data_IF_758046042104
#
_entry.id   IF_758046042104
#
_cell.length_a   1.000
_cell.length_b   1.000
_cell.length_c   1.000
_cell.angle_alpha   90.00
_cell.angle_beta   90.00
_cell.angle_gamma   90.00
#
_symmetry.space_group_name_H-M   'P 1'
#
loop_
_entity.id
_entity.type
_entity.pdbx_description
1 polymer ?
#
# COMPACT_ATOMS: atom_id res chain seq x y z
N UNK A 1 21.07 4.02 -16.62
CA UNK A 1 22.02 3.75 -16.13
C UNK A 1 22.69 2.31 -15.55
N UNK A 2 23.59 1.67 -15.58
CA UNK A 2 23.49 0.40 -15.06
C UNK A 2 25.00 0.58 -14.22
N UNK A 3 24.82 -0.03 -13.37
CA UNK A 3 25.44 -0.54 -11.98
C UNK A 3 26.03 -1.89 -12.18
N UNK A 4 26.27 -2.11 -11.34
CA UNK A 4 27.40 -3.43 -11.27
C UNK A 4 27.35 -4.14 -9.57
N UNK A 5 27.19 -5.40 -9.87
CA UNK A 5 26.88 -5.90 -8.10
C UNK A 5 28.32 -5.75 -7.54
N UNK A 6 28.80 -5.37 -6.40
CA UNK A 6 29.86 -5.96 -5.66
C UNK A 6 29.87 -6.48 -4.37
N UNK A 7 28.42 -6.54 -3.86
CA UNK A 7 28.64 -7.50 -2.34
C UNK A 7 26.86 -8.05 -3.08
N UNK A 8 26.73 -9.29 -2.23
CA UNK A 8 25.57 -9.65 -1.91
C UNK A 8 25.54 -10.37 -0.54
N UNK A 9 24.49 -9.73 0.25
CA UNK A 9 24.49 -10.13 1.65
C UNK A 9 22.98 -10.41 1.71
N UNK A 10 22.26 -11.46 1.47
CA UNK A 10 21.16 -11.64 1.45
C UNK A 10 20.16 -11.00 0.73
N UNK A 11 18.94 -10.29 1.48
CA UNK A 11 18.34 -9.40 0.46
C UNK A 11 18.75 -8.04 0.16
N UNK A 12 20.08 -7.57 0.55
CA UNK A 12 20.96 -6.45 0.83
C UNK A 12 21.84 -6.76 -0.46
N UNK A 13 21.87 -5.76 -1.45
CA UNK A 13 22.74 -5.75 -2.40
C UNK A 13 23.50 -4.53 -2.61
N UNK A 14 25.00 -4.07 -2.75
CA UNK A 14 25.64 -3.35 -2.94
C UNK A 14 26.28 -3.42 -4.42
N UNK A 15 25.85 -2.09 -5.37
CA UNK A 15 26.53 -2.27 -6.52
C UNK A 15 27.00 -0.78 -6.40
N UNK A 16 28.23 -0.69 -7.16
CA UNK A 16 28.74 0.25 -7.83
C UNK A 16 28.35 1.19 -9.41
N UNK A 17 28.83 2.54 -9.43
CA UNK A 17 28.79 3.04 -11.09
C UNK A 17 27.26 3.32 -10.78
N UNK A 18 26.43 4.00 -9.74
CA UNK A 18 25.24 4.44 -9.14
C UNK A 18 25.12 5.62 -9.06
N UNK A 19 25.59 6.55 -9.35
CA UNK A 19 26.23 8.19 -9.00
C UNK A 19 24.81 9.16 -9.23
N UNK A 20 24.03 8.74 -10.21
CA UNK A 20 22.72 9.39 -10.37
C UNK A 20 21.42 8.74 -10.35
N UNK A 21 21.78 7.61 -9.14
CA UNK A 21 20.33 7.14 -8.61
C UNK A 21 20.21 8.53 -7.02
N UNK A 22 19.12 8.13 -7.00
CA UNK A 22 18.03 8.74 -6.15
C UNK A 22 17.51 8.05 -4.64
N UNK A 23 18.10 8.48 -3.94
CA UNK A 23 16.94 7.28 -2.64
C UNK A 23 15.97 7.56 -2.62
N UNK A 24 15.82 5.35 -2.72
CA UNK A 24 14.11 4.90 -3.03
C UNK A 24 13.95 5.14 -4.80
N UNK A 25 14.62 4.79 -5.62
CA UNK A 25 14.64 4.56 -6.95
C UNK A 25 14.27 2.95 -6.85
N UNK A 26 13.47 2.66 -7.44
CA UNK A 26 13.73 1.50 -7.88
C UNK A 26 14.58 0.47 -8.78
N UNK A 27 15.18 -0.19 -8.96
CA UNK A 27 15.88 -0.62 -9.55
C UNK A 27 15.94 -2.04 -10.23
N UNK A 28 16.58 -2.57 -11.29
CA UNK A 28 16.17 -3.74 -11.89
C UNK A 28 17.52 -4.49 -11.82
N UNK A 29 17.41 -5.22 -10.81
CA UNK A 29 19.11 -6.46 -10.16
C UNK A 29 19.02 -7.48 -11.15
N UNK A 30 20.18 -7.97 -11.39
CA UNK A 30 20.85 -9.12 -12.15
C UNK A 30 19.90 -9.11 -13.81
N UNK A 31 20.60 -9.73 -14.35
CA UNK A 31 19.89 -10.64 -15.60
C UNK A 31 18.80 -11.19 -15.51
N UNK A 32 18.09 -11.20 -14.56
CA UNK A 32 16.57 -12.12 -14.12
C UNK A 32 15.77 -10.80 -13.35
N UNK A 33 16.35 -9.52 -13.41
CA UNK A 33 15.96 -8.34 -13.58
C UNK A 33 14.47 -7.83 -11.99
N UNK A 34 15.43 -8.64 -11.17
CA UNK A 34 14.65 -8.73 -9.81
C UNK A 34 14.31 -7.49 -9.64
N UNK A 35 13.41 -7.18 -8.69
CA UNK A 35 13.08 -5.56 -8.08
C UNK A 35 13.57 -5.72 -6.76
N UNK A 36 14.06 -4.38 -6.97
CA UNK A 36 15.35 -3.56 -5.26
C UNK A 36 14.77 -2.43 -5.45
N UNK A 37 14.88 -1.52 -4.27
CA UNK A 37 14.68 -0.37 -3.87
C UNK A 37 16.08 0.22 -3.57
N UNK A 38 16.59 1.22 -3.83
CA UNK A 38 18.00 1.94 -3.28
C UNK A 38 17.66 2.69 -1.51
N UNK A 39 18.69 2.21 -1.02
CA UNK A 39 17.83 2.45 0.46
C UNK A 39 19.18 3.31 1.12
N UNK A 40 20.60 3.18 0.78
CA UNK A 40 21.39 4.02 0.99
C UNK A 40 22.43 4.55 0.36
N UNK A 41 22.69 5.36 -0.26
CA UNK A 41 24.05 6.09 -1.09
C UNK A 41 25.31 6.86 -0.39
N UNK A 42 25.94 5.85 -1.03
CA UNK A 42 27.88 6.62 -0.73
C UNK A 42 28.41 6.49 -1.81
N UNK A 43 28.67 7.89 -2.31
CA UNK A 43 29.81 8.02 -3.23
C UNK A 43 29.48 7.54 -4.98
N UNK A 44 29.81 6.73 -5.16
CA UNK A 44 29.65 6.05 -6.52
C UNK A 44 28.76 4.79 -6.32
N UNK A 45 28.52 4.38 -5.02
CA UNK A 45 28.09 2.96 -4.53
C UNK A 45 26.74 3.36 -3.81
N UNK A 46 25.68 2.18 -4.13
CA UNK A 46 24.54 2.08 -4.03
C UNK A 46 24.24 0.77 -2.81
N UNK A 47 23.67 0.71 -1.77
CA UNK A 47 22.84 -0.52 -1.35
C UNK A 47 21.47 -0.39 -1.83
N UNK A 48 21.54 -1.48 -1.69
CA UNK A 48 19.77 -2.16 -2.60
C UNK A 48 19.52 -2.98 -1.62
N UNK A 49 18.09 -2.82 -1.45
CA UNK A 49 17.20 -3.77 -0.98
C UNK A 49 16.26 -4.67 -1.87
N UNK A 50 16.57 -5.73 -2.13
CA UNK A 50 15.65 -7.10 -3.28
C UNK A 50 14.32 -7.37 -2.44
N UNK A 51 13.43 -6.70 -3.35
CA UNK A 51 12.46 -7.22 -2.93
C UNK A 51 11.91 -8.89 -2.71
N UNK A 52 12.85 -9.76 -3.65
CA UNK A 52 12.44 -11.26 -4.16
C UNK A 52 13.81 -11.25 -3.34
N UNK A 53 14.18 -13.11 -3.84
CA UNK A 53 14.93 -14.33 -3.34
C UNK A 53 16.22 -14.01 -4.80
N UNK A 54 17.43 -13.29 -3.31
CA UNK A 54 18.44 -13.37 -4.12
C UNK A 54 19.55 -14.05 -4.21
N UNK A 55 19.19 -15.52 -3.87
CA UNK A 55 20.20 -16.67 -4.39
C UNK A 55 20.66 -16.86 -5.62
N UNK A 56 21.99 -17.15 -5.54
CA UNK A 56 22.54 -17.33 -6.92
C UNK A 56 23.16 -16.38 -7.69
N UNK A 57 22.95 -14.82 -7.17
CA UNK A 57 23.05 -13.75 -7.67
C UNK A 57 25.14 -13.28 -7.29
N UNK A 58 25.84 -12.89 -8.13
CA UNK A 58 27.11 -12.60 -8.01
C UNK A 58 27.60 -11.15 -8.19
N UNK A 59 28.78 -10.73 -7.72
CA UNK A 59 29.58 -9.59 -8.24
C UNK A 59 29.40 -9.65 -9.80
N UNK A 60 29.37 -8.60 -10.28
CA UNK A 60 29.65 -8.57 -11.90
C UNK A 60 28.26 -8.51 -12.64
N UNK A 61 27.07 -8.81 -11.89
CA UNK A 61 26.07 -9.11 -12.50
C UNK A 61 25.33 -7.02 -12.81
N UNK A 62 24.65 -6.82 -13.92
CA UNK A 62 23.79 -5.56 -13.81
C UNK A 62 22.87 -5.18 -13.06
N UNK A 63 22.71 -4.11 -12.74
CA UNK A 63 21.53 -3.27 -11.84
C UNK A 63 21.17 -2.09 -12.74
N UNK A 64 20.02 -1.90 -13.21
CA UNK A 64 19.39 -0.82 -13.79
C UNK A 64 18.34 -0.22 -13.03
N UNK A 65 19.06 1.34 -12.71
CA UNK A 65 17.59 2.10 -12.40
C UNK A 65 16.65 2.16 -13.19
N UNK A 66 15.52 2.36 -13.02
CA UNK A 66 14.47 2.69 -13.07
C UNK A 66 14.25 4.76 -13.52
N UNK A 67 14.97 5.00 -12.53
CA UNK A 67 14.74 6.07 -12.49
C UNK A 67 13.32 7.37 -11.43
N UNK A 68 12.93 6.12 -11.19
CA UNK A 68 11.17 6.08 -10.11
C UNK A 68 11.39 5.53 -8.86
N UNK A 69 10.43 6.10 -8.21
CA UNK A 69 10.74 5.58 -6.69
C UNK A 69 9.27 4.20 -6.69
N UNK A 70 9.37 3.35 -5.28
CA UNK A 70 8.44 2.36 -5.58
C UNK A 70 7.11 3.21 -5.58
N UNK A 71 6.21 2.71 -6.27
CA UNK A 71 5.32 3.45 -6.37
C UNK A 71 3.61 2.63 -6.92
N UNK A 72 2.60 2.84 -6.56
CA UNK A 72 1.15 2.02 -6.85
C UNK A 72 1.04 2.49 -7.83
N UNK A 73 -0.03 1.89 -8.28
CA UNK A 73 -0.73 2.09 -9.98
C UNK A 73 -2.83 2.24 -9.30
N UNK A 74 -3.07 3.48 -9.48
CA UNK A 74 -4.24 3.63 -8.70
C UNK A 74 -5.04 4.04 -9.57
N UNK A 75 -6.22 2.69 -10.20
CA UNK A 75 -7.40 2.85 -11.39
C UNK A 75 -8.65 2.22 -10.63
N UNK A 76 -9.48 2.11 -11.33
CA UNK A 76 -10.36 0.93 -11.28
C UNK A 76 -9.87 -0.36 -11.42
N UNK A 77 -10.58 -1.72 -10.41
CA UNK A 77 -9.33 -2.72 -10.54
C UNK A 77 -8.83 -3.13 -9.41
N UNK A 78 -8.62 -2.16 -8.77
CA UNK A 78 -8.31 -1.99 -7.26
C UNK A 78 -9.13 -3.35 -6.15
N UNK A 79 -10.27 -2.81 -5.90
CA UNK A 79 -11.38 -3.42 -5.24
C UNK A 79 -11.36 -5.14 -5.46
N UNK A 80 -11.43 -5.81 -4.94
CA UNK A 80 -11.37 -7.49 -5.53
C UNK A 80 -10.44 -8.02 -5.24
N UNK A 81 -9.10 -7.06 -5.25
CA UNK A 81 -7.83 -7.78 -5.82
C UNK A 81 -7.37 -7.90 -4.21
N UNK A 82 -6.52 -9.16 -4.36
CA UNK A 82 -5.43 -9.82 -3.70
C UNK A 82 -3.83 -9.38 -4.34
N UNK A 83 -2.96 -8.28 -3.68
CA UNK A 83 -1.57 -8.27 -4.05
C UNK A 83 -0.79 -8.77 -3.09
N UNK A 84 0.41 -9.01 -3.62
CA UNK A 84 1.69 -9.10 -2.68
C UNK A 84 2.24 -7.26 -1.87
N UNK A 85 2.96 -7.23 -1.24
CA UNK A 85 3.56 -5.81 -0.62
C UNK A 85 4.17 -5.02 -1.58
N UNK A 86 4.25 -5.50 -2.78
CA UNK A 86 4.85 -4.04 -4.00
C UNK A 86 3.40 -4.65 -4.73
N UNK A 87 2.63 -4.61 -4.56
CA UNK A 87 1.31 -4.49 -5.80
C UNK A 87 1.33 -5.46 -6.94
N UNK A 88 1.89 -6.78 -6.74
CA UNK A 88 1.92 -7.75 -8.09
C UNK A 88 0.48 -8.73 -7.35
N UNK A 89 -0.43 -8.89 -8.52
CA UNK A 89 -1.30 -9.34 -8.55
C UNK A 89 -1.34 -10.63 -7.54
N UNK A 90 -1.37 -11.53 -7.06
CA UNK A 90 -1.75 -12.73 -6.50
C UNK A 90 -1.95 -13.57 -7.30
N UNK A 91 -3.67 -13.35 -7.80
CA UNK A 91 -3.82 -14.54 -8.50
C UNK A 91 -3.34 -14.53 -9.87
N UNK A 92 -3.27 -13.18 -10.57
CA UNK A 92 -3.07 -13.00 -12.16
C UNK A 92 -1.37 -14.24 -12.31
N UNK A 93 -0.67 -14.27 -11.27
CA UNK A 93 1.01 -14.66 -10.83
C UNK A 93 0.36 -16.66 -10.56
N UNK A 94 -0.41 -16.74 -10.25
CA UNK A 94 -1.11 -18.18 -9.44
C UNK A 94 -1.68 -18.88 -10.99
N UNK A 95 -2.17 -17.50 -12.14
CA UNK A 95 -2.64 -18.72 -13.00
C UNK A 95 -1.61 -18.64 -14.19
N UNK A 96 -0.56 -17.74 -14.24
CA UNK A 96 0.39 -17.71 -15.15
C UNK A 96 1.48 -19.08 -14.68
N UNK A 97 2.26 -19.22 -13.48
CA UNK A 97 3.03 -19.46 -12.50
C UNK A 97 2.83 -20.92 -11.84
N UNK A 98 1.88 -20.81 -11.51
CA UNK A 98 1.47 -22.00 -9.99
C UNK A 98 1.53 -21.44 -8.91
N UNK A 99 1.83 -22.55 -7.91
CA UNK A 99 1.80 -22.20 -6.43
C UNK A 99 3.55 -21.52 -6.29
N UNK A 100 4.08 -21.15 -6.86
CA UNK A 100 5.53 -20.45 -6.67
C UNK A 100 5.10 -18.86 -7.15
N UNK A 101 6.12 -18.00 -6.39
CA UNK A 101 6.33 -16.35 -7.19
C UNK A 101 7.85 -17.11 -8.29
N UNK A 102 7.61 -16.85 -9.13
CA UNK A 102 9.11 -16.76 -10.23
C UNK A 102 9.97 -15.38 -10.20
N UNK A 103 11.16 -15.72 -9.65
CA UNK A 103 12.05 -14.43 -9.74
C UNK A 103 12.05 -13.49 -11.03
N UNK A 104 11.62 -12.24 -11.03
CA UNK A 104 11.68 -11.65 -11.97
C UNK A 104 10.40 -11.53 -12.55
N UNK A 105 9.61 -11.99 -12.14
CA UNK A 105 8.18 -12.06 -12.76
C UNK A 105 7.68 -10.59 -13.05
N UNK A 106 7.56 -10.03 -14.11
CA UNK A 106 6.97 -8.53 -14.44
C UNK A 106 5.53 -8.95 -14.87
N UNK A 107 4.27 -8.80 -14.07
CA UNK A 107 3.22 -8.61 -14.53
C UNK A 107 3.03 -7.22 -13.96
N UNK A 108 1.79 -6.76 -15.21
CA UNK A 108 1.11 -5.42 -14.72
C UNK A 108 0.00 -5.56 -13.59
N UNK A 109 0.47 -4.43 -12.57
CA UNK A 109 -0.10 -4.89 -11.47
C UNK A 109 -1.97 -4.47 -11.34
N UNK A 110 -2.58 -3.61 -12.13
CA UNK A 110 -3.80 -3.70 -12.61
C UNK A 110 -4.16 -4.32 -14.17
N UNK A 111 -5.42 -4.68 -14.67
CA UNK A 111 -5.58 -5.50 -15.38
C UNK A 111 -5.53 -4.14 -16.40
N UNK A 112 -5.08 -4.83 -17.95
CA UNK A 112 -5.23 -3.49 -18.82
C UNK A 112 -6.08 -3.57 -19.82
N UNK A 113 -6.89 -5.13 -19.66
CA UNK A 113 -7.30 -5.11 -20.80
C UNK A 113 -8.62 -5.00 -20.60
N UNK A 114 -9.46 -4.98 -19.15
CA UNK A 114 -10.70 -4.90 -19.01
C UNK A 114 -11.11 -3.52 -19.00
N UNK A 115 -12.48 -3.66 -20.02
CA UNK A 115 -12.77 -2.23 -19.95
C UNK A 115 -13.98 -2.08 -18.98
N UNK A 116 -13.64 -0.60 -18.67
CA UNK A 116 -14.40 0.12 -17.85
C UNK A 116 -15.47 1.22 -18.34
N UNK A 117 -16.97 1.40 -17.53
CA UNK A 117 -17.60 2.12 -18.46
C UNK A 117 -17.73 3.80 -17.64
N UNK A 118 -16.62 4.27 -18.41
CA UNK A 118 -16.22 5.73 -17.69
C UNK A 118 -17.42 6.91 -18.12
N UNK A 119 -18.14 7.12 -17.01
CA UNK A 119 -19.45 8.09 -17.04
C UNK A 119 -18.43 9.62 -16.82
N UNK A 120 -18.52 10.42 -17.62
CA UNK A 120 -17.87 11.77 -17.87
C UNK A 120 -18.92 12.85 -16.47
N UNK A 121 -17.97 13.33 -15.37
CA UNK A 121 -18.59 14.62 -14.44
C UNK A 121 -17.83 15.86 -15.05
N UNK A 122 -17.15 16.20 -15.51
CA UNK A 122 -16.80 16.79 -15.94
C UNK A 122 -16.87 17.81 -17.21
N UNK A 123 -17.20 18.79 -18.02
CA UNK A 123 -17.08 19.71 -19.07
C UNK A 123 -16.04 20.06 -19.55
N UNK A 124 -15.95 20.09 -21.25
CA UNK A 124 -14.93 20.81 -21.85
C UNK A 124 -15.26 22.12 -21.16
N UNK A 125 -13.72 22.89 -21.60
CA UNK A 125 -14.31 24.01 -21.12
C UNK A 125 -14.28 24.39 -19.44
N UNK A 126 -14.29 23.05 -18.90
CA UNK A 126 -13.89 23.41 -17.10
C UNK A 126 -12.61 23.85 -16.69
N UNK A 127 -12.24 24.37 -16.07
CA UNK A 127 -10.87 24.61 -15.50
C UNK A 127 -10.97 23.68 -14.38
N UNK A 128 -10.21 22.81 -13.73
CA UNK A 128 -9.46 21.75 -13.14
C UNK A 128 -8.15 21.82 -12.42
N UNK A 129 -8.25 21.35 -11.10
CA UNK A 129 -7.05 21.28 -10.11
C UNK A 129 -6.66 19.78 -10.01
N UNK A 130 -5.43 19.39 -9.32
CA UNK A 130 -5.39 17.81 -8.97
C UNK A 130 -6.72 17.78 -7.45
N UNK A 131 -7.21 16.69 -7.40
CA UNK A 131 -8.11 16.49 -7.04
C UNK A 131 -9.77 16.34 -7.92
N UNK A 132 -10.25 17.17 -8.51
CA UNK A 132 -11.33 17.55 -9.28
C UNK A 132 -11.45 16.22 -10.07
N UNK A 133 -12.47 15.74 -9.49
CA UNK A 133 -13.44 14.53 -10.56
C UNK A 133 -13.71 15.05 -11.53
N UNK A 134 -13.03 14.18 -12.84
CA UNK A 134 -13.27 14.27 -14.12
C UNK A 134 -14.62 13.09 -14.30
N UNK A 135 -14.34 12.28 -13.98
CA UNK A 135 -15.35 10.91 -14.42
C UNK A 135 -15.47 10.32 -13.29
N UNK A 136 -16.15 8.94 -13.47
CA UNK A 136 -16.60 7.64 -12.20
C UNK A 136 -16.71 7.05 -13.74
N UNK A 137 -16.53 6.09 -12.55
CA UNK A 137 -16.51 3.83 -12.89
C UNK A 137 -17.21 3.58 -11.82
N UNK A 138 -18.29 2.98 -12.00
CA UNK A 138 -18.69 1.72 -10.73
C UNK A 138 -18.24 0.24 -11.13
N UNK A 139 -17.63 0.24 -10.07
CA UNK A 139 -16.27 -0.80 -10.08
C UNK A 139 -16.87 -1.71 -9.54
N UNK A 140 -17.42 -1.51 -8.32
CA UNK A 140 -18.57 -2.56 -7.96
C UNK A 140 -19.95 -2.44 -7.29
N UNK A 141 -21.04 -2.88 -7.19
CA UNK A 141 -21.92 -2.11 -6.51
C UNK A 141 -22.45 -1.46 -5.29
N UNK A 142 -20.81 -1.52 -4.80
CA UNK A 142 -20.67 -0.68 -3.71
C UNK A 142 -19.71 0.70 -3.92
N UNK A 143 -19.04 0.39 -4.40
CA UNK A 143 -18.02 1.30 -5.11
C UNK A 143 -18.43 2.04 -6.20
N UNK A 144 -18.23 3.28 -6.05
CA UNK A 144 -18.30 4.17 -7.60
C UNK A 144 -16.62 5.02 -7.72
N UNK A 145 -16.02 4.15 -8.26
CA UNK A 145 -14.46 4.88 -8.52
C UNK A 145 -14.97 6.42 -8.56
N UNK A 146 -14.46 7.11 -8.33
CA UNK A 146 -13.90 8.06 -9.12
C UNK A 146 -12.49 8.62 -9.62
N UNK A 147 -12.31 9.00 -10.99
CA UNK A 147 -11.45 9.40 -11.53
C UNK A 147 -11.35 10.63 -11.35
N UNK A 148 -9.85 10.76 -10.59
CA UNK A 148 -9.66 12.66 -10.43
C UNK A 148 -8.36 13.00 -11.17
N UNK A 149 -8.21 14.41 -11.00
CA UNK A 149 -7.12 14.89 -11.58
C UNK A 149 -5.71 14.49 -10.86
N UNK A 150 -4.87 14.25 -11.38
CA UNK A 150 -3.51 13.66 -10.53
C UNK A 150 -3.13 15.02 -9.90
N UNK A 151 -2.60 14.53 -8.55
CA UNK A 151 -2.35 16.04 -7.51
C UNK A 151 -0.96 16.50 -8.29
N UNK A 152 -0.97 17.80 -7.85
CA UNK A 152 -0.08 19.13 -8.68
C UNK A 152 -0.05 19.12 -10.27
N UNK A 153 -1.17 18.92 -10.99
CA UNK A 153 -1.51 18.88 -12.09
C UNK A 153 -2.99 19.77 -12.13
N UNK A 154 -2.80 20.97 -12.87
CA UNK A 154 -4.40 21.59 -13.24
C UNK A 154 -4.27 22.23 -15.02
N UNK A 155 -5.49 22.57 -15.44
CA UNK A 155 -5.85 23.00 -16.64
C UNK A 155 -7.05 23.12 -17.02
N UNK A 156 -6.95 23.75 -18.18
CA UNK A 156 -8.79 23.56 -18.61
C UNK A 156 -8.81 21.90 -19.26
N UNK A 157 -10.18 22.15 -19.39
CA UNK A 157 -10.60 20.05 -19.85
C UNK A 157 -11.03 20.49 -21.59
N UNK A 158 -9.97 20.21 -22.18
CA UNK A 158 -10.18 20.50 -23.98
C UNK A 158 -11.09 19.57 -24.12
N UNK A 159 -10.85 18.30 -23.75
CA UNK A 159 -11.34 16.67 -24.42
C UNK A 159 -11.78 16.07 -22.69
N UNK A 160 -12.95 15.30 -23.09
CA UNK A 160 -13.88 14.50 -22.10
C UNK A 160 -14.25 13.14 -22.85
N UNK A 161 -14.10 11.96 -22.21
CA UNK A 161 -14.55 10.66 -23.11
C UNK A 161 -15.71 10.67 -22.67
N UNK A 162 -16.67 9.65 -22.95
CA UNK A 162 -18.12 8.82 -22.84
C UNK A 162 -18.12 7.41 -23.07
N UNK A 163 -17.90 6.52 -22.69
CA UNK A 163 -18.25 5.28 -22.77
C UNK A 163 -17.00 4.58 -22.23
N UNK A 164 -17.09 2.98 -22.88
CA UNK A 164 -16.10 1.68 -22.28
C UNK A 164 -14.48 2.10 -23.08
N UNK A 165 -13.44 2.61 -21.29
CA UNK A 165 -12.11 2.23 -22.46
C UNK A 165 -11.55 1.55 -20.89
N UNK A 166 -10.07 0.89 -21.47
CA UNK A 166 -9.11 0.16 -20.54
C UNK A 166 -8.71 1.82 -19.35
N UNK A 167 -7.94 1.28 -18.44
CA UNK A 167 -7.35 2.07 -17.39
C UNK A 167 -6.42 2.83 -18.13
N UNK A 168 -5.71 2.51 -19.16
CA UNK A 168 -4.41 2.64 -19.98
C UNK A 168 -5.15 3.75 -21.01
N UNK A 169 -6.16 4.03 -21.78
CA UNK A 169 -6.67 4.66 -22.78
C UNK A 169 -7.01 5.91 -21.92
N UNK A 170 -6.64 6.92 -22.61
CA UNK A 170 -6.76 8.63 -22.37
C UNK A 170 -8.12 8.65 -22.38
N UNK A 171 -8.63 9.66 -21.32
CA UNK A 171 -10.61 9.64 -21.44
C UNK A 171 -10.33 11.08 -20.93
N UNK A 172 -9.54 11.92 -20.87
CA UNK A 172 -9.64 13.42 -20.82
C UNK A 172 -8.38 13.93 -21.24
N UNK A 173 -8.09 15.10 -21.91
CA UNK A 173 -7.34 16.09 -22.37
C UNK A 173 -7.38 17.18 -21.55
N UNK A 174 -6.25 17.68 -21.01
CA UNK A 174 -5.83 18.87 -20.17
C UNK A 174 -4.64 19.85 -20.73
N UNK A 175 -5.34 21.22 -21.24
CA UNK A 175 -4.65 22.28 -21.50
C UNK A 175 -4.03 23.02 -20.35
N UNK A 176 -2.52 22.73 -19.92
CA UNK A 176 -1.89 23.40 -18.72
C UNK A 176 -1.77 24.52 -19.43
N UNK A 177 -0.98 25.23 -18.36
CA UNK A 177 -0.88 26.92 -18.19
C UNK A 177 0.08 27.38 -19.04
N UNK A 178 1.27 26.37 -19.65
CA UNK A 178 2.05 26.57 -20.25
C UNK A 178 1.57 26.38 -22.20
N UNK A 179 0.20 26.31 -22.12
CA UNK A 179 -0.30 26.12 -23.29
C UNK A 179 -0.28 24.71 -23.99
N UNK A 180 0.19 23.73 -23.31
CA UNK A 180 0.34 22.25 -23.93
C UNK A 180 -0.78 21.54 -23.50
N UNK A 181 -1.65 20.59 -24.53
CA UNK A 181 -2.15 19.86 -24.25
C UNK A 181 -1.85 18.35 -23.97
N UNK A 182 -2.12 18.09 -22.63
CA UNK A 182 -1.55 16.02 -22.55
C UNK A 182 -3.06 15.88 -22.01
N UNK A 183 -2.87 14.39 -22.50
CA UNK A 183 -3.49 13.30 -22.56
C UNK A 183 -3.50 12.24 -21.14
N UNK A 184 -4.75 12.22 -20.17
CA UNK A 184 -4.85 11.50 -19.11
C UNK A 184 -5.55 10.27 -19.23
N UNK A 185 -5.52 8.74 -18.94
CA UNK A 185 -5.75 7.73 -18.57
C UNK A 185 -6.40 7.80 -17.04
N UNK A 186 -7.26 6.47 -16.87
CA UNK A 186 -7.97 6.28 -15.65
C UNK A 186 -6.65 6.30 -14.61
N UNK A 187 -5.89 5.59 -15.06
CA UNK A 187 -5.02 4.97 -14.32
C UNK A 187 -3.83 6.23 -13.77
N UNK A 188 -3.86 6.16 -12.76
CA UNK A 188 -2.19 7.51 -12.28
C UNK A 188 -1.13 6.16 -11.13
N UNK A 189 -0.25 7.07 -11.21
CA UNK A 189 0.64 6.52 -10.18
C UNK A 189 1.06 7.66 -9.06
N UNK A 190 1.35 6.73 -7.90
CA UNK A 190 1.87 7.36 -6.15
C UNK A 190 2.97 6.85 -5.66
N UNK A 191 3.95 7.14 -5.70
CA UNK A 191 5.28 6.72 -4.27
C UNK A 191 4.57 6.46 -3.72
N UNK A 192 4.82 4.97 -2.38
CA UNK A 192 4.27 4.38 -1.46
C UNK A 192 4.78 4.98 -0.60
N UNK A 193 5.96 5.80 -0.25
CA UNK A 193 6.58 6.63 0.51
C UNK A 193 5.82 7.82 0.94
N UNK A 194 5.62 8.36 0.06
CA UNK A 194 5.02 9.82 0.16
C UNK A 194 3.53 10.04 0.03
N UNK A 195 2.62 10.60 1.26
CA UNK A 195 1.30 11.21 1.95
C UNK A 195 0.57 11.57 0.17
N UNK A 196 -0.25 11.21 0.57
CA UNK A 196 -1.14 11.67 -0.51
C UNK A 196 -2.04 13.04 0.05
N UNK A 197 -1.28 13.94 -1.11
CA UNK A 197 -1.88 15.92 -0.43
C UNK A 197 -3.50 15.76 -0.30
N UNK A 198 -3.82 16.65 0.46
CA UNK A 198 -5.17 16.67 1.49
C UNK A 198 -4.93 17.80 1.89
N UNK A 199 -6.24 19.11 1.49
CA UNK A 199 -6.52 20.60 2.12
C UNK A 199 -6.50 20.64 3.35
N UNK A 200 -6.97 20.24 4.53
CA UNK A 200 -6.89 20.46 5.96
C UNK A 200 -7.67 18.93 6.73
N UNK A 201 -6.42 19.03 7.65
CA UNK A 201 -6.89 17.72 8.60
C UNK A 201 -8.19 18.26 9.42
N UNK A 202 -9.06 17.47 9.66
CA UNK A 202 -10.17 17.29 10.62
C UNK A 202 -9.67 16.72 11.82
N UNK A 203 -11.14 17.41 12.72
CA UNK A 203 -10.45 16.63 14.05
C UNK A 203 -11.77 15.20 13.73
N UNK A 204 -11.34 14.37 14.34
CA UNK A 204 -12.56 13.06 13.99
C UNK A 204 -13.33 13.07 15.24
N UNK A 205 -14.91 13.17 14.58
CA UNK A 205 -16.13 13.53 15.88
C UNK A 205 -16.91 12.62 15.51
N UNK A 206 -17.06 11.43 14.42
CA UNK A 206 -17.52 10.43 14.13
C UNK A 206 -16.64 9.09 14.83
N UNK A 207 -18.17 8.61 15.10
CA UNK A 207 -17.13 6.76 16.11
C UNK A 207 -17.59 6.14 14.85
N UNK A 208 -16.70 5.22 14.60
CA UNK A 208 -16.37 4.12 13.71
C UNK A 208 -17.17 2.80 14.48
N UNK A 209 -18.42 2.75 14.54
CA UNK A 209 -19.54 1.07 15.11
C UNK A 209 -18.37 0.13 14.38
N UNK A 210 -17.84 -0.87 15.43
CA UNK A 210 -17.15 -1.69 15.06
C UNK A 210 -17.74 -2.92 15.54
N UNK A 211 -18.98 -3.30 15.79
CA UNK A 211 -19.87 -3.92 15.81
C UNK A 211 -19.13 -4.97 17.58
N UNK A 212 -18.39 -4.61 18.19
CA UNK A 212 -17.81 -5.36 19.22
C UNK A 212 -18.34 -4.62 20.26
N UNK A 213 -19.10 -5.01 21.19
CA UNK A 213 -19.32 -4.09 22.43
C UNK A 213 -18.52 -3.05 23.30
N UNK A 214 -17.20 -3.94 23.80
CA UNK A 214 -16.36 -3.77 23.87
C UNK A 214 -15.58 -2.70 23.74
N UNK A 215 -15.49 -2.36 22.28
CA UNK A 215 -14.63 -1.44 21.83
C UNK A 215 -15.68 -0.42 21.58
N UNK A 216 -17.08 -0.43 21.28
CA UNK A 216 -18.03 0.50 21.10
C UNK A 216 -18.27 1.16 22.19
N UNK A 217 -18.29 0.74 23.20
CA UNK A 217 -18.89 0.98 24.62
C UNK A 217 -17.74 1.55 25.61
N UNK A 218 -16.43 0.78 25.48
CA UNK A 218 -15.20 0.89 26.60
C UNK A 218 -14.08 1.55 25.80
N UNK A 219 -14.10 1.41 24.45
CA UNK A 219 -12.63 1.84 23.60
C UNK A 219 -13.50 2.12 22.24
N UNK A 220 -14.08 3.21 21.96
CA UNK A 220 -14.43 3.72 20.93
C UNK A 220 -13.40 4.19 20.17
N UNK A 221 -13.40 3.88 18.47
CA UNK A 221 -12.71 4.23 17.47
C UNK A 221 -13.56 5.26 16.71
N UNK A 222 -12.47 6.31 16.55
CA UNK A 222 -13.14 7.71 15.59
C UNK A 222 -12.74 7.16 14.21
N UNK A 223 -13.79 7.50 13.26
CA UNK A 223 -13.48 7.77 11.97
C UNK A 223 -12.17 8.48 11.41
N UNK A 224 -11.32 8.50 10.87
CA UNK A 224 -10.43 8.57 11.00
C UNK A 224 -8.97 8.33 12.01
N UNK A 225 -9.87 7.99 12.95
CA UNK A 225 -8.86 7.55 14.33
C UNK A 225 -7.65 6.65 13.85
N UNK A 226 -7.41 6.32 15.10
CA UNK A 226 -6.01 4.90 15.01
C UNK A 226 -6.28 4.23 16.29
N UNK A 227 -6.22 2.99 16.27
CA UNK A 227 -6.01 2.07 17.31
C UNK A 227 -5.29 0.94 17.12
N UNK A 228 -4.82 0.64 18.29
CA UNK A 228 -3.56 -0.28 18.81
C UNK A 228 -4.39 -1.79 19.75
N UNK A 229 -3.92 -3.30 18.64
CA UNK A 229 -4.44 -3.81 19.40
C UNK A 229 -3.42 -4.89 20.04
N UNK A 230 -3.30 -4.39 21.05
CA UNK A 230 -1.92 -5.13 21.90
C UNK A 230 -2.15 -6.45 22.47
N UNK A 231 -1.41 -7.40 22.43
CA UNK A 231 -1.08 -8.93 23.25
C UNK A 231 -0.54 -9.78 22.74
N UNK A 232 0.38 -10.76 23.52
CA UNK A 232 0.77 -11.85 22.99
C UNK A 232 0.49 -12.23 22.10
N UNK A 233 1.49 -13.83 21.39
CA UNK A 233 0.90 -14.84 20.87
C UNK A 233 -0.65 -15.23 21.18
N UNK A 234 -1.26 -15.70 20.36
CA UNK A 234 -2.40 -16.38 21.09
C UNK A 234 -3.49 -15.47 21.99
N UNK A 235 -3.41 -14.24 22.13
CA UNK A 235 -4.66 -13.46 22.90
C UNK A 235 -5.19 -12.87 21.78
N UNK A 236 -6.03 -13.71 20.63
CA UNK A 236 -6.97 -13.19 19.67
C UNK A 236 -6.62 -11.94 19.15
N UNK A 237 -5.65 -11.21 18.48
CA UNK A 237 -5.34 -9.88 17.84
C UNK A 237 -5.68 -10.48 16.42
N UNK A 238 -5.61 -10.96 15.77
CA UNK A 238 -5.94 -10.98 14.36
C UNK A 238 -7.39 -11.63 14.31
N UNK A 239 -8.14 -12.30 15.19
CA UNK A 239 -9.20 -12.69 14.76
C UNK A 239 -10.04 -11.45 15.62
N UNK A 240 -9.60 -10.20 16.51
CA UNK A 240 -9.99 -9.14 16.53
C UNK A 240 -9.70 -8.22 15.09
N UNK A 241 -9.03 -8.10 14.47
CA UNK A 241 -9.06 -7.65 13.50
C UNK A 241 -10.09 -8.23 12.28
N UNK A 242 -10.10 -9.23 12.02
CA UNK A 242 -10.87 -9.84 11.16
C UNK A 242 -12.20 -9.56 11.47
N UNK A 243 -13.03 -9.59 12.94
CA UNK A 243 -14.07 -9.44 13.53
C UNK A 243 -14.49 -7.82 12.68
N UNK A 244 -12.98 -6.90 13.48
CA UNK A 244 -13.21 -5.59 12.61
C UNK A 244 -13.35 -5.16 11.06
N UNK A 245 -12.89 -6.45 10.19
CA UNK A 245 -12.69 -5.83 8.60
C UNK A 245 -13.89 -6.49 8.64
N UNK A 246 -14.58 -7.48 9.31
CA UNK A 246 -16.42 -8.17 9.00
C UNK A 246 -17.08 -6.90 9.01
N UNK A 247 -17.09 -6.05 10.33
CA UNK A 247 -18.29 -5.41 10.78
C UNK A 247 -17.81 -3.99 10.78
N UNK A 248 -17.26 -3.30 10.68
CA UNK A 248 -16.71 -2.59 10.80
C UNK A 248 -17.61 -1.01 10.20
N UNK A 249 -18.11 -0.01 10.55
CA UNK A 249 -19.19 0.76 9.54
C UNK A 249 -18.05 1.36 9.07
N UNK A 250 -16.79 1.18 7.70
CA UNK A 250 -16.03 1.77 7.10
C UNK A 250 -16.73 1.28 5.75
N UNK A 251 -16.65 2.53 4.64
CA UNK A 251 -16.92 2.30 3.45
C UNK A 251 -16.09 0.90 2.34
N UNK A 252 -14.49 1.47 2.81
CA UNK A 252 -13.86 0.73 2.12
C UNK A 252 -12.83 -0.14 3.35
N UNK A 253 -12.67 -1.17 2.98
CA UNK A 253 -11.54 -1.83 3.85
C UNK A 253 -10.28 -2.23 3.14
N UNK A 254 -8.91 -1.83 3.86
CA UNK A 254 -7.83 -2.14 2.84
C UNK A 254 -7.06 -3.54 4.16
N UNK A 255 -6.68 -4.53 3.72
CA UNK A 255 -6.05 -5.81 5.11
C UNK A 255 -4.62 -5.59 4.50
N UNK A 256 -3.79 -5.66 5.13
CA UNK A 256 -2.68 -5.74 5.20
C UNK A 256 -2.09 -6.81 5.86
N UNK A 257 -1.46 -8.15 5.50
CA UNK A 257 -0.97 -9.36 5.98
C UNK A 257 0.46 -8.90 5.75
N UNK A 258 1.00 -8.10 6.64
CA UNK A 258 2.57 -8.21 7.15
C UNK A 258 3.27 -9.18 7.80
N UNK A 259 3.73 -9.87 7.37
CA UNK A 259 4.40 -11.38 7.75
C UNK A 259 3.95 -12.08 8.77
N UNK A 260 2.10 -12.50 8.35
CA UNK A 260 1.56 -13.33 8.81
C UNK A 260 1.65 -14.94 8.63
N UNK A 261 1.66 -15.95 8.96
CA UNK A 261 1.51 -16.74 8.77
C UNK A 261 0.44 -17.31 7.54
N UNK A 262 1.58 -18.19 6.87
CA UNK A 262 0.45 -18.73 5.89
C UNK A 262 -0.85 -19.42 6.20
N UNK A 263 -1.10 -20.49 7.02
CA UNK A 263 -2.09 -20.48 7.34
C UNK A 263 -3.66 -19.49 7.79
N UNK A 264 -2.99 -18.42 8.42
CA UNK A 264 -3.73 -17.25 8.51
C UNK A 264 -4.29 -16.07 8.05
N UNK A 265 -2.97 -16.13 6.76
CA UNK A 265 -3.55 -15.93 5.83
C UNK A 265 -4.39 -16.01 4.87
N UNK A 266 -4.81 -18.19 4.31
CA UNK A 266 -5.65 -18.75 3.92
C UNK A 266 -6.95 -18.36 4.64
N UNK A 267 -6.83 -18.20 5.53
CA UNK A 267 -7.96 -17.99 6.49
C UNK A 267 -9.00 -16.85 5.85
N UNK A 268 -8.14 -15.78 5.94
CA UNK A 268 -8.80 -15.01 5.37
C UNK A 268 -8.90 -14.67 4.14
N UNK A 269 -7.94 -15.68 2.95
CA UNK A 269 -8.20 -15.34 1.47
C UNK A 269 -9.81 -16.14 1.41
N UNK A 270 -10.06 -17.02 2.03
CA UNK A 270 -11.52 -18.25 2.16
C UNK A 270 -12.69 -17.25 2.78
N UNK A 271 -12.39 -16.81 3.79
CA UNK A 271 -13.58 -16.68 4.39
C UNK A 271 -14.07 -14.94 4.03
N UNK A 272 -13.05 -14.18 3.46
CA UNK A 272 -13.56 -12.95 3.30
C UNK A 272 -14.55 -12.77 1.76
N UNK A 273 -14.04 -14.05 0.80
CA UNK A 273 -15.32 -13.85 -0.57
C UNK A 273 -16.53 -14.41 0.17
N UNK A 274 -16.94 -15.93 0.99
CA UNK A 274 -17.84 -15.88 2.03
C UNK A 274 -18.75 -15.55 2.36
N UNK A 275 -18.15 -14.16 2.87
CA UNK A 275 -19.19 -13.32 4.04
C UNK A 275 -19.92 -12.03 3.47
N UNK A 276 -20.89 -11.69 3.88
CA UNK A 276 -21.65 -10.65 3.87
C UNK A 276 -21.25 -9.52 4.31
N UNK A 277 -21.24 -8.55 3.35
CA UNK A 277 -21.44 -7.24 4.95
C UNK A 277 -22.39 -7.17 4.87
N UNK A 278 -22.94 -7.22 6.38
CA UNK A 278 -23.97 -6.26 6.79
C UNK A 278 -25.12 -5.24 6.90
N UNK A 279 -24.70 -4.58 6.13
CA UNK A 279 -25.03 -2.84 5.39
C UNK A 279 -25.63 -3.81 4.17
N UNK A 280 -24.64 -4.10 3.20
CA UNK A 280 -25.19 -4.28 1.63
C UNK A 280 -25.71 -5.59 1.53
N UNK A 281 -25.78 -6.50 2.11
CA UNK A 281 -26.15 -8.05 2.00
C UNK A 281 -25.06 -8.46 0.59
N UNK A 282 -23.94 -7.76 0.13
CA UNK A 282 -23.28 -8.14 -0.82
C UNK A 282 -21.81 -9.16 -0.30
N UNK A 283 -21.01 -9.75 -0.87
CA UNK A 283 -19.59 -10.22 -0.24
C UNK A 283 -19.02 -9.20 0.08
N UNK A 284 -17.79 -8.97 0.95
CA UNK A 284 -17.38 -8.86 2.04
C UNK A 284 -15.93 -7.93 0.65
N UNK A 285 -15.85 -9.03 -0.07
CA UNK A 285 -15.00 -8.45 -0.76
C UNK A 285 -15.08 -7.39 -1.57
N UNK A 286 -16.74 -7.13 -2.31
CA UNK A 286 -16.92 -6.13 -3.30
C UNK A 286 -16.47 -4.78 -2.74
N UNK A 287 -16.18 -4.57 -1.48
CA UNK A 287 -15.31 -3.02 -0.83
C UNK A 287 -14.22 -3.36 -0.23
N UNK A 288 -13.26 -4.90 -0.27
CA UNK A 288 -12.27 -4.84 0.28
C UNK A 288 -10.80 -5.13 -0.87
N UNK A 289 -9.43 -4.68 -0.24
CA UNK A 289 -8.39 -5.02 -1.19
C UNK A 289 -7.74 -6.28 -0.10
N UNK A 290 -6.92 -6.68 -0.79
CA UNK A 290 -5.91 -7.96 -0.13
C UNK A 290 -4.59 -7.11 -0.36
N UNK A 291 -3.85 -7.43 0.91
CA UNK A 291 -2.24 -7.21 0.61
C UNK A 291 -1.57 -8.71 1.70
N UNK A 292 -1.34 -9.32 0.61
CA UNK A 292 -0.71 -10.62 1.74
C UNK A 292 0.69 -10.45 1.53
N UNK A 293 1.81 -10.61 2.66
CA UNK A 293 2.40 -10.49 2.74
C UNK A 293 2.96 -11.72 3.73
N UNK A 294 3.15 -12.84 3.02
CA UNK A 294 3.31 -13.99 4.18
C UNK A 294 4.98 -14.18 4.89
N UNK A 295 5.02 -14.91 6.25
CA UNK A 295 6.25 -14.61 6.88
C UNK A 295 7.65 -15.30 6.19
N UNK A 296 7.07 -15.78 5.04
CA UNK A 296 8.26 -17.03 4.09
C UNK A 296 8.61 -16.08 3.05
N UNK A 297 7.40 -14.61 2.73
CA UNK A 297 7.96 -13.79 1.49
C UNK A 297 9.24 -13.07 2.25
N UNK A 298 10.18 -12.03 1.25
CA UNK A 298 11.09 -11.46 1.53
C UNK A 298 10.90 -10.20 2.47
N UNK A 299 12.04 -9.95 3.14
CA UNK A 299 11.56 -9.47 4.56
C UNK A 299 11.34 -7.63 3.83
N UNK A 300 12.25 -7.46 2.90
CA UNK A 300 11.93 -6.23 1.93
C UNK A 300 10.49 -5.38 1.47
N UNK A 301 9.82 -7.02 0.54
CA UNK A 301 8.37 -7.07 0.57
C UNK A 301 7.26 -6.81 1.71
N UNK A 302 7.95 -6.90 2.92
CA UNK A 302 6.95 -7.44 4.16
C UNK A 302 7.09 -5.22 4.39
N UNK A 303 8.72 -5.12 4.29
CA UNK A 303 7.98 -3.15 4.84
C UNK A 303 7.89 -2.71 4.18
N UNK A 304 7.36 -2.40 2.35
CA UNK A 304 6.75 -2.20 1.17
C UNK A 304 5.32 -2.46 1.48
N UNK A 305 4.64 -3.81 2.11
CA UNK A 305 3.37 -3.55 2.30
C UNK A 305 2.88 -2.94 3.11
N UNK A 306 2.85 -2.17 4.33
CA UNK A 306 2.24 -1.19 4.81
C UNK A 306 2.54 0.05 4.20
N UNK A 307 3.40 0.57 3.49
CA UNK A 307 3.17 1.47 2.86
C UNK A 307 2.23 1.62 1.31
N UNK A 308 2.06 0.19 1.10
CA UNK A 308 1.25 0.26 -0.49
C UNK A 308 0.03 0.40 -0.38
N UNK A 309 -0.43 -0.46 1.32
CA UNK A 309 -1.85 -0.47 2.15
C UNK A 309 -2.05 0.96 2.00
N UNK A 310 -1.43 2.04 2.73
CA UNK A 310 -1.85 3.02 2.94
C UNK A 310 -2.00 4.40 2.30
N UNK A 311 -1.25 3.75 1.23
CA UNK A 311 -1.13 4.61 -0.16
C UNK A 311 -3.07 4.67 -0.55
N UNK A 312 -3.28 2.86 -0.60
CA UNK A 312 -4.21 2.56 -1.39
C UNK A 312 -5.68 3.16 -0.45
N UNK A 313 -5.53 3.72 0.49
CA UNK A 313 -6.47 4.08 2.01
C UNK A 313 -6.68 5.45 1.51
N UNK A 314 -5.73 5.72 1.12
CA UNK A 314 -5.65 7.41 0.83
C UNK A 314 -6.28 7.71 -0.46
N UNK A 315 -5.72 7.02 -1.09
CA UNK A 315 -6.37 7.09 -2.62
C UNK A 315 -8.00 6.71 -2.62
N UNK A 316 -8.32 6.02 -1.83
CA UNK A 316 -9.58 6.10 -2.06
C UNK A 316 -10.58 6.99 -1.01
N UNK A 317 -9.84 7.33 0.71
CA UNK A 317 -10.35 8.55 0.90
C UNK A 317 -10.27 9.69 0.57
N UNK A 318 -9.40 10.03 -0.78
CA UNK A 318 -9.50 11.36 -1.41
C UNK A 318 -10.72 11.21 -2.57
N UNK A 319 -11.60 10.00 -2.82
CA UNK A 319 -13.02 9.88 -3.37
C UNK A 319 -13.73 9.99 -2.35
N UNK A 320 -13.41 10.36 -1.09
CA UNK A 320 -14.43 10.69 0.19
C UNK A 320 -14.85 9.57 0.84
N UNK A 321 -14.30 8.54 0.57
CA UNK A 321 -14.77 7.29 1.30
C UNK A 321 -14.17 7.03 2.73
N UNK A 322 -14.79 6.69 3.92
CA UNK A 322 -14.43 6.38 4.89
C UNK A 322 -13.59 4.78 4.98
N UNK A 323 -12.46 4.78 5.26
CA UNK A 323 -11.19 3.87 4.84
C UNK A 323 -11.17 3.03 6.29
N UNK A 324 -11.35 1.77 5.97
CA UNK A 324 -10.36 1.13 7.63
C UNK A 324 -9.11 0.52 7.58
N UNK A 325 -7.85 0.70 7.24
CA UNK A 325 -7.05 -0.16 7.22
C UNK A 325 -6.56 -1.23 8.21
N UNK A 326 -6.21 -2.42 8.21
CA UNK A 326 -5.77 -3.26 9.13
C UNK A 326 -4.49 -3.61 8.50
N UNK A 327 -3.89 -3.43 9.67
CA UNK A 327 -2.27 -3.93 9.84
C UNK A 327 -2.11 -4.69 10.34
N UNK A 328 -1.66 -5.81 10.46
CA UNK A 328 -1.97 -7.73 10.74
C UNK A 328 0.04 -7.78 10.16
N UNK A 329 1.00 -8.19 10.94
CA UNK A 329 0.92 -7.03 12.48
C UNK A 329 2.08 -5.60 12.00
N UNK A 330 1.78 -4.89 12.74
CA UNK A 330 2.86 -3.60 12.68
C UNK A 330 3.91 -4.52 13.50
N UNK A 331 4.06 -5.06 14.89
CA UNK A 331 5.11 -5.35 15.07
C UNK A 331 6.21 -6.45 13.70
N UNK A 332 5.55 -7.12 13.11
CA UNK A 332 6.34 -7.84 12.34
C UNK A 332 6.79 -6.89 11.22
N UNK A 333 6.42 -5.49 10.57
CA UNK A 333 6.94 -4.70 10.12
C UNK A 333 8.03 -4.14 11.19
N UNK A 334 7.80 -4.12 12.13
CA UNK A 334 9.44 -3.52 13.30
C UNK A 334 10.47 -4.60 13.05
N UNK A 335 10.17 -5.88 12.81
CA UNK A 335 11.04 -7.21 12.71
C UNK A 335 11.51 -6.93 11.61
N UNK A 336 11.29 -6.22 10.38
CA UNK A 336 11.84 -6.47 9.33
C UNK A 336 12.84 -5.22 9.19
N UNK A 337 12.23 -4.33 9.36
CA UNK A 337 12.97 -2.95 9.55
C UNK A 337 14.28 -3.12 11.04
N UNK A 338 14.04 -4.19 11.69
CA UNK A 338 14.92 -4.69 12.40
C UNK A 338 16.39 -5.08 11.85
N UNK A 339 15.56 -6.30 11.11
CA UNK A 339 16.33 -7.29 10.41
C UNK A 339 17.40 -6.45 9.14
N UNK A 340 16.77 -5.53 8.60
CA UNK A 340 17.35 -4.35 7.56
C UNK A 340 18.40 -3.59 7.83
N UNK A 341 18.06 -2.69 9.06
CA UNK A 341 18.85 -2.52 9.72
C UNK A 341 20.84 -3.01 10.42
N UNK A 342 20.31 -3.67 10.73
CA UNK A 342 21.03 -5.31 10.79
C UNK A 342 22.51 -5.42 9.95
N UNK A 343 21.24 -5.78 8.62
CA UNK A 343 22.04 -5.84 7.57
C UNK A 343 22.74 -4.57 6.87
N UNK A 344 22.22 -3.12 7.23
CA UNK A 344 23.30 -2.12 7.06
C UNK A 344 24.69 -1.74 7.78
N UNK A 345 24.48 -2.50 8.66
CA UNK A 345 25.57 -2.35 10.05
C UNK A 345 25.05 -1.06 10.75
N UNK A 346 23.58 -0.61 10.94
CA UNK A 346 23.51 0.24 10.99
C UNK A 346 23.79 0.34 12.77
N UNK A 347 24.04 1.40 13.68
CA UNK A 347 23.53 1.47 15.37
C UNK A 347 22.88 0.64 15.53
N UNK A 348 22.41 -0.08 16.62
CA UNK A 348 21.59 -0.56 16.60
C UNK A 348 21.04 0.07 18.47
N UNK A 349 19.77 0.71 18.19
CA UNK A 349 18.84 1.11 19.25
C UNK A 349 18.89 0.29 20.28
N UNK A 350 17.36 0.36 21.10
CA UNK A 350 16.73 -0.52 22.29
C UNK A 350 16.68 -1.86 21.50
N UNK A 351 16.85 -2.78 22.07
CA UNK A 351 16.22 -3.74 22.06
C UNK A 351 16.53 -4.68 20.82
N UNK A 352 17.71 -4.02 19.53
CA UNK A 352 18.17 -3.68 18.50
C UNK A 352 17.36 -3.51 17.45
N UNK A 353 16.67 -2.65 17.75
CA UNK A 353 15.85 -2.26 16.72
C UNK A 353 16.50 -0.26 16.32
N UNK A 354 16.30 -0.22 15.12
CA UNK A 354 16.69 1.10 14.84
C UNK A 354 16.51 2.17 15.35
N UNK A 355 17.30 2.85 15.81
CA UNK A 355 16.89 4.15 16.23
C UNK A 355 15.40 5.23 15.83
N UNK A 356 15.25 5.00 14.41
CA UNK A 356 14.35 5.99 13.74
C UNK A 356 12.91 4.76 13.82
N UNK A 357 12.93 3.90 14.63
CA UNK A 357 11.74 3.19 14.44
C UNK A 357 10.17 3.87 15.32
N UNK A 358 10.49 4.57 15.71
CA UNK A 358 9.38 5.25 16.86
C UNK A 358 9.03 6.39 15.52
N UNK A 359 9.95 7.06 14.85
CA UNK A 359 9.36 7.85 13.90
C UNK A 359 8.44 7.33 12.30
N UNK A 360 9.27 6.03 12.19
CA UNK A 360 9.04 5.37 11.06
C UNK A 360 7.02 4.97 11.48
N UNK A 361 7.25 4.71 12.94
CA UNK A 361 5.37 4.03 13.17
C UNK A 361 4.72 5.29 13.06
N UNK A 362 5.73 6.64 13.27
CA UNK A 362 4.44 7.97 14.17
C UNK A 362 4.65 8.27 12.38
N UNK A 363 4.97 8.42 11.43
CA UNK A 363 4.89 8.51 9.84
C UNK A 363 3.74 7.99 9.26
N UNK A 364 3.50 6.50 9.44
CA UNK A 364 2.99 5.47 9.25
C UNK A 364 0.83 5.87 9.82
N UNK A 365 1.23 6.14 11.21
CA UNK A 365 0.16 6.60 11.75
C UNK A 365 -0.35 7.86 11.18
N UNK A 366 0.57 8.56 11.40
CA UNK A 366 0.02 9.83 10.77
C UNK A 366 -0.76 10.34 9.37
N UNK A 367 -0.66 9.49 8.85
CA UNK A 367 -1.27 9.13 7.60
C UNK A 367 -2.81 9.04 7.71
N UNK A 368 -3.11 8.25 8.53
CA UNK A 368 -4.30 7.93 9.58
C UNK A 368 -4.99 9.79 9.49
N UNK A 369 -6.68 9.84 9.44
CA UNK A 369 -7.01 10.79 9.83
C UNK A 369 -8.30 11.23 8.99
N UNK A 370 -9.01 11.97 9.53
CA UNK A 370 -10.27 12.17 8.91
C UNK A 370 -9.90 14.23 7.98
N UNK A 371 -9.90 14.08 7.01
CA UNK A 371 -9.57 15.37 5.94
C UNK A 371 -11.04 15.29 4.78
N UNK A 372 -10.61 17.26 5.05
CA UNK A 372 -10.99 17.62 3.73
C UNK A 372 -10.32 17.41 2.13
N UNK A 373 -10.46 16.40 1.61
CA UNK A 373 -9.92 15.88 -0.03
C UNK A 373 -9.86 17.29 -0.57
N UNK A 374 -8.75 16.80 -1.65
CA UNK A 374 -8.11 18.05 -3.18
C UNK A 374 -9.15 18.06 -3.92
N UNK A 375 -9.31 19.57 -4.31
CA UNK A 375 -10.45 19.60 -5.35
C UNK A 375 -11.37 20.52 -5.17
N UNK A 376 -12.04 20.73 -5.89
CA UNK A 376 -13.19 21.98 -5.70
C UNK A 376 -14.70 21.63 -4.83
N UNK A 377 -14.87 20.12 -4.61
CA UNK A 377 -16.22 20.39 -4.08
C UNK A 377 -15.99 19.62 -2.74
N UNK A 378 -16.73 20.00 -1.61
CA UNK A 378 -16.06 20.13 -0.38
C UNK A 378 -16.19 18.62 0.23
N UNK A 379 -15.28 17.37 -0.29
CA UNK A 379 -15.31 16.16 -0.06
C UNK A 379 -14.66 16.04 0.90
N UNK A 380 -15.00 15.31 2.07
CA UNK A 380 -14.55 14.88 3.70
C UNK A 380 -14.22 12.81 3.26
N UNK A 381 -13.15 12.47 3.30
CA UNK A 381 -12.69 11.20 3.15
C UNK A 381 -11.99 11.25 4.65
N UNK A 382 -11.86 9.65 4.97
CA UNK A 382 -11.10 9.31 6.24
C UNK A 382 -10.21 8.46 5.76
N UNK A 383 -9.03 8.00 6.91
CA UNK A 383 -8.52 6.60 7.23
C UNK A 383 -8.39 6.46 8.41
N UNK A 384 -9.01 5.39 8.92
CA UNK A 384 -8.74 4.43 10.41
C UNK A 384 -7.66 3.42 9.91
N UNK A 385 -6.71 4.09 10.65
CA UNK A 385 -5.44 2.52 11.05
C UNK A 385 -5.40 1.87 12.21
N UNK A 386 -5.58 0.52 11.70
CA UNK A 386 -5.65 -0.11 13.02
C UNK A 386 -4.89 -1.24 13.11
N UNK A 387 -4.10 -0.69 14.42
CA UNK A 387 -2.42 -1.83 13.95
C UNK A 387 -2.55 -3.52 15.25
N UNK A 388 -2.39 -4.51 14.71
CA UNK A 388 -1.99 -5.34 15.91
C UNK A 388 -1.02 -5.28 16.15
N UNK A 389 -0.36 -5.35 17.45
CA UNK A 389 1.24 -4.95 18.31
C UNK A 389 1.13 -6.32 18.98
N UNK A 390 2.27 -6.78 19.17
CA UNK A 390 2.71 -8.04 20.01
C UNK A 390 3.76 -7.39 20.93
N UNK A 391 3.99 -7.65 21.90
CA UNK A 391 5.12 -7.35 23.00
C UNK A 391 6.06 -8.60 22.37
N UNK A 392 7.65 -7.88 22.68
CA UNK A 392 8.80 -8.87 22.52
C UNK A 392 8.38 -10.34 22.62
N UNK A 393 8.59 -10.95 21.78
CA UNK A 393 9.06 -12.24 22.64
C UNK A 393 9.79 -12.93 23.75
N UNK A 394 10.95 -12.15 23.13
CA UNK A 394 11.91 -12.17 24.35
C UNK A 394 12.15 -12.03 25.45
N UNK A 395 11.64 -10.61 26.06
CA UNK A 395 11.16 -10.07 26.89
C UNK A 395 10.24 -11.09 27.99
N UNK A 396 9.20 -12.11 27.38
CA UNK A 396 8.28 -12.47 28.02
C UNK A 396 9.21 -13.99 28.43
N UNK A 397 9.70 -14.55 27.72
CA UNK A 397 10.79 -15.43 28.46
C UNK A 397 11.74 -15.31 29.42
N UNK A 398 12.38 -14.42 29.27
CA UNK A 398 13.10 -14.14 30.62
C UNK A 398 12.56 -14.28 31.74
N UNK A 399 11.12 -13.49 32.19
CA UNK A 399 10.55 -13.35 33.27
C UNK A 399 10.16 -14.78 33.12
N UNK A 400 9.76 -15.72 32.43
CA UNK A 400 9.12 -16.50 32.65
C UNK A 400 10.23 -17.88 33.58
N UNK A 401 11.76 -17.91 33.07
CA UNK A 401 12.86 -18.33 33.62
C UNK A 401 13.68 -18.60 34.97
N UNK A 402 12.43 -16.58 35.72
CA UNK A 402 13.18 -16.33 36.65
C UNK A 402 11.89 -16.27 38.30
N UNK A 403 11.05 -17.85 38.17
CA UNK A 403 9.52 -17.98 38.43
C UNK A 403 9.65 -19.99 38.52
N UNK A 404 10.97 -20.22 38.82
CA UNK A 404 11.17 -21.72 39.37
C UNK A 404 11.86 -21.21 41.32
#
# INVERSE_FOLDING_TARGET
MSGRIVKVSGPLIVAEGMKDVELYDVVRVSEKRLIGEVIELRDDKASIEVYEETAGLGPGEPVESTGSPLSVELAPGLIESIFDGIQRPLEVIYQSEGDRITRGIDVPKLNREKKCAFVPVAKVGDEVSGGDVIGTVQETPAVLHKIMVPPGKSGVVEWVFSGEATITEPVYKLKEADGTVKEYPMLQTWPVRKARPYKSKLAPDEPMVTGQRVIDTLFPIAKGGVAAIPGPFGSGKTVTQHQLAKWADADIIIYVGCGERGNEMTDVLNEFPELNDPRTGLPLMKRTVLIANTSDMPVAAREASIYTGITLAEYFRDMGYKVAIMADSTSRWAEALREMSSRLEEMPGEEGYPAYLASRLAEFYERAGEVECMGKDERVGAVSAIGAVSPDRKSTRLNSSHRT
#
